data_IF_715502504436
#
_entry.id   IF_715502504436
#
_cell.length_a   1.000
_cell.length_b   1.000
_cell.length_c   1.000
_cell.angle_alpha   90.00
_cell.angle_beta   90.00
_cell.angle_gamma   90.00
#
_symmetry.space_group_name_H-M   'P 1'
#
loop_
_entity.id
_entity.type
_entity.pdbx_description
1 polymer ?
#
# COMPACT_ATOMS: atom_id res chain seq x y z
N UNK A 1 -12.09 0.43 -71.90
CA UNK A 1 -12.29 -0.56 -70.65
C UNK A 1 -11.01 0.29 -69.36
N UNK A 2 -10.60 1.31 -69.20
CA UNK A 2 -9.47 1.32 -67.96
C UNK A 2 -9.86 2.64 -67.07
N UNK A 3 -11.10 3.38 -67.09
CA UNK A 3 -11.40 3.94 -66.23
C UNK A 3 -11.89 2.69 -65.01
N UNK A 4 -12.40 2.02 -64.85
CA UNK A 4 -13.36 1.28 -63.95
C UNK A 4 -12.52 0.52 -62.91
N UNK A 5 -11.33 -0.23 -63.24
CA UNK A 5 -9.89 -0.55 -63.00
C UNK A 5 -9.43 0.69 -61.60
N UNK A 6 -10.05 1.55 -62.50
CA UNK A 6 -8.51 2.66 -61.50
C UNK A 6 -9.14 2.75 -59.58
N UNK A 7 -10.61 2.88 -60.43
CA UNK A 7 -11.54 3.35 -58.95
C UNK A 7 -12.05 2.41 -58.21
N UNK A 8 -12.32 0.92 -58.22
CA UNK A 8 -12.25 -0.06 -57.72
C UNK A 8 -10.59 -0.26 -56.73
N UNK A 9 -9.93 -0.29 -57.49
CA UNK A 9 -8.47 -0.34 -56.68
C UNK A 9 -8.20 0.84 -56.04
N UNK A 10 -8.61 2.31 -56.06
CA UNK A 10 -8.90 3.34 -55.03
C UNK A 10 -9.61 2.81 -53.64
N UNK A 11 -10.73 2.51 -53.92
CA UNK A 11 -12.07 1.73 -53.18
C UNK A 11 -11.48 0.63 -52.05
N UNK A 12 -10.44 0.20 -52.93
CA UNK A 12 -10.19 -1.12 -51.82
C UNK A 12 -8.83 -1.32 -50.85
N UNK A 13 -8.22 -0.03 -51.82
CA UNK A 13 -7.21 1.14 -50.99
C UNK A 13 -7.52 1.40 -49.76
N UNK A 14 -8.66 2.71 -49.97
CA UNK A 14 -9.17 2.84 -48.78
C UNK A 14 -9.80 2.23 -47.63
N UNK A 15 -10.51 0.84 -48.23
CA UNK A 15 -11.46 0.22 -46.74
C UNK A 15 -9.98 -0.60 -46.46
N UNK A 16 -9.05 -0.72 -46.83
CA UNK A 16 -7.88 -1.89 -45.85
C UNK A 16 -7.28 -0.66 -45.63
N UNK A 17 -6.91 0.84 -45.50
CA UNK A 17 -6.55 1.39 -44.88
C UNK A 17 -7.41 1.96 -43.77
N UNK A 18 -8.47 2.04 -43.68
CA UNK A 18 -9.63 2.25 -42.96
C UNK A 18 -9.77 0.72 -41.86
N UNK A 19 -9.78 -0.51 -42.51
CA UNK A 19 -9.63 -1.14 -41.30
C UNK A 19 -8.51 -1.64 -40.90
N UNK A 20 -7.59 -1.53 -40.89
CA UNK A 20 -6.24 -1.25 -40.71
C UNK A 20 -6.06 -0.47 -39.62
N UNK A 21 -6.18 0.72 -39.96
CA UNK A 21 -6.66 1.88 -38.73
C UNK A 21 -7.19 1.80 -37.63
N UNK A 22 -8.19 0.96 -37.99
CA UNK A 22 -9.16 0.68 -36.51
C UNK A 22 -8.74 -0.31 -35.88
N UNK A 23 -8.16 -1.46 -36.45
CA UNK A 23 -7.48 -2.14 -35.49
C UNK A 23 -5.99 -1.71 -34.31
N UNK A 24 -5.28 -0.49 -35.13
CA UNK A 24 -4.35 0.25 -34.53
C UNK A 24 -5.37 1.05 -33.18
N UNK A 25 -5.86 1.34 -33.74
CA UNK A 25 -6.94 2.27 -32.71
C UNK A 25 -7.40 1.43 -31.23
N UNK A 26 -8.14 0.64 -31.90
CA UNK A 26 -8.23 -0.46 -30.80
C UNK A 26 -7.05 -0.84 -30.14
N UNK A 27 -5.65 -1.21 -30.55
CA UNK A 27 -4.65 -1.79 -29.95
C UNK A 27 -4.32 -0.17 -28.98
N UNK A 28 -4.42 1.01 -29.01
CA UNK A 28 -4.44 1.86 -28.27
C UNK A 28 -5.13 2.49 -27.28
N UNK A 29 -6.31 2.27 -27.94
CA UNK A 29 -7.84 2.47 -26.81
C UNK A 29 -7.25 0.95 -25.59
N UNK A 30 -6.96 0.39 -25.92
CA UNK A 30 -6.54 -0.86 -24.97
C UNK A 30 -5.67 -0.65 -24.24
N UNK A 31 -4.42 0.55 -24.78
CA UNK A 31 -2.91 0.37 -24.03
C UNK A 31 -3.62 1.51 -23.14
N UNK A 32 -4.38 2.23 -23.28
CA UNK A 32 -4.45 3.24 -22.38
C UNK A 32 -5.65 3.21 -21.34
N UNK A 33 -6.24 1.87 -21.61
CA UNK A 33 -7.44 1.59 -21.17
C UNK A 33 -6.38 0.82 -19.45
N UNK A 34 -5.30 -0.03 -20.18
CA UNK A 34 -4.38 -0.69 -19.35
C UNK A 34 -3.58 0.13 -18.71
N UNK A 35 -3.25 1.27 -18.60
CA UNK A 35 -2.34 2.06 -17.85
C UNK A 35 -3.59 3.03 -17.08
N UNK A 36 -4.53 2.99 -17.07
CA UNK A 36 -5.96 3.80 -16.58
C UNK A 36 -5.86 2.92 -15.35
N UNK A 37 -6.32 1.00 -15.90
CA UNK A 37 -6.56 0.34 -14.78
C UNK A 37 -5.32 0.18 -13.95
N UNK A 38 -4.10 0.15 -14.12
CA UNK A 38 -2.69 -0.09 -13.89
C UNK A 38 -2.62 0.90 -12.47
N UNK A 39 -2.95 2.32 -13.27
CA UNK A 39 -2.87 3.26 -11.59
C UNK A 39 -3.95 2.96 -10.90
N UNK A 40 -5.12 2.96 -11.37
CA UNK A 40 -6.62 2.56 -9.91
C UNK A 40 -6.14 1.53 -9.14
N UNK A 41 -5.02 0.33 -9.97
CA UNK A 41 -5.39 -0.80 -8.76
C UNK A 41 -4.03 -0.93 -8.10
N UNK A 42 -2.86 0.21 -8.45
CA UNK A 42 -1.70 0.57 -7.62
C UNK A 42 -1.69 0.71 -6.29
N UNK A 43 -2.85 1.16 -5.83
CA UNK A 43 -2.99 1.88 -4.33
C UNK A 43 -3.47 0.14 -3.61
N UNK A 44 -4.46 -0.57 -4.17
CA UNK A 44 -4.67 -1.63 -3.05
C UNK A 44 -3.61 -2.67 -3.72
N UNK A 45 -2.93 -2.45 -4.57
CA UNK A 45 -1.79 -3.67 -4.96
C UNK A 45 -0.68 -3.45 -3.93
N UNK A 46 -0.32 -2.22 -4.10
CA UNK A 46 0.79 -1.71 -3.28
C UNK A 46 0.51 -1.74 -1.63
N UNK A 47 -0.68 -1.43 -0.82
CA UNK A 47 -1.11 -1.47 0.38
C UNK A 47 -1.16 -3.01 0.82
N UNK A 48 -1.43 -4.09 -0.15
CA UNK A 48 -1.38 -5.39 0.23
C UNK A 48 0.18 -5.63 0.61
N UNK A 49 0.70 -5.53 -0.56
CA UNK A 49 2.39 -5.58 -0.19
C UNK A 49 3.00 -5.31 0.90
N UNK A 50 2.48 -3.85 1.23
CA UNK A 50 2.75 -3.23 2.74
C UNK A 50 2.98 -4.12 3.93
N UNK A 51 1.11 -4.35 3.54
CA UNK A 51 0.94 -4.74 4.64
C UNK A 51 1.45 -6.14 4.61
N UNK A 52 1.65 -6.88 4.13
CA UNK A 52 2.71 -7.99 4.22
C UNK A 52 3.73 -7.61 4.60
N UNK A 53 4.92 -6.43 4.67
CA UNK A 53 6.35 -6.58 4.89
C UNK A 53 5.50 -5.70 6.24
N UNK A 54 4.86 -5.42 6.75
CA UNK A 54 4.35 -4.83 8.45
C UNK A 54 4.39 -6.03 9.04
N UNK A 55 3.12 -7.16 8.62
CA UNK A 55 3.40 -8.26 9.00
C UNK A 55 4.56 -9.22 9.47
N UNK A 56 5.23 -9.36 8.28
CA UNK A 56 6.73 -9.85 9.07
C UNK A 56 7.55 -9.08 9.30
N UNK A 57 7.64 -7.68 9.68
CA UNK A 57 8.16 -7.20 10.50
C UNK A 57 7.89 -7.62 12.24
N UNK A 58 6.08 -7.56 12.26
CA UNK A 58 6.06 -7.98 13.65
C UNK A 58 5.88 -8.98 13.86
N UNK A 59 6.16 -10.17 12.87
CA UNK A 59 6.51 -11.62 12.80
C UNK A 59 7.90 -11.96 13.44
N UNK A 60 8.81 -11.04 12.72
CA UNK A 60 10.34 -11.42 13.21
C UNK A 60 10.67 -10.75 14.46
N UNK A 61 9.83 -9.20 14.42
CA UNK A 61 9.91 -8.92 16.19
C UNK A 61 9.46 -9.93 17.52
N UNK A 62 8.12 -10.81 17.32
CA UNK A 62 7.54 -11.61 18.46
C UNK A 62 8.56 -12.89 18.36
N UNK A 63 9.53 -13.37 17.50
CA UNK A 63 10.42 -14.55 17.12
C UNK A 63 11.69 -13.93 18.17
N UNK A 64 11.92 -12.77 17.96
CA UNK A 64 12.97 -12.36 18.66
C UNK A 64 12.53 -12.21 19.60
N UNK A 65 11.56 -11.52 20.34
CA UNK A 65 11.06 -11.77 21.74
C UNK A 65 10.59 -13.20 22.53
N UNK A 66 10.25 -14.07 21.55
CA UNK A 66 9.88 -15.49 22.17
C UNK A 66 10.99 -16.53 22.19
N UNK A 67 12.07 -15.60 21.80
CA UNK A 67 14.14 -16.40 22.11
C UNK A 67 14.75 -15.72 23.45
N UNK A 68 13.79 -14.81 24.08
CA UNK A 68 14.33 -13.99 25.55
C UNK A 68 14.07 -14.86 26.56
N UNK A 69 15.03 -14.30 27.55
CA UNK A 69 14.88 -14.79 29.02
C UNK A 69 13.84 -13.82 29.71
N UNK A 70 12.99 -14.13 30.79
CA UNK A 70 11.64 -13.40 31.42
C UNK A 70 13.10 -12.43 32.07
N UNK A 71 13.75 -12.47 32.37
CA UNK A 71 14.60 -11.28 33.66
C UNK A 71 15.52 -10.41 32.29
N UNK A 72 15.18 -10.49 30.96
CA UNK A 72 16.16 -9.10 30.00
C UNK A 72 14.62 -8.07 30.04
N UNK A 73 13.60 -9.05 29.91
CA UNK A 73 12.14 -8.25 29.87
C UNK A 73 12.25 -6.98 31.03
N UNK A 74 12.47 -7.00 32.18
CA UNK A 74 12.73 -6.62 32.61
C UNK A 74 13.57 -5.37 32.99
N UNK A 75 14.66 -5.52 32.33
CA UNK A 75 15.81 -4.96 32.16
C UNK A 75 15.28 -3.58 31.41
N UNK A 76 14.57 -3.98 30.26
CA UNK A 76 14.33 -2.94 29.13
C UNK A 76 12.96 -2.25 29.29
N UNK A 77 11.96 -2.94 30.74
CA UNK A 77 11.25 -2.03 30.95
C UNK A 77 11.76 -0.93 32.10
N UNK A 78 12.77 -1.28 32.84
CA UNK A 78 13.13 -0.41 33.57
C UNK A 78 13.54 0.74 33.16
N UNK A 79 14.48 0.48 32.10
CA UNK A 79 15.01 1.56 31.36
C UNK A 79 14.60 2.52 30.51
N UNK A 80 13.13 2.14 30.17
CA UNK A 80 12.40 2.66 29.44
C UNK A 80 11.15 3.38 30.99
N UNK A 81 10.81 3.01 31.50
CA UNK A 81 10.65 3.52 32.90
C UNK A 81 11.28 4.74 33.50
N UNK A 82 12.73 4.18 33.46
CA UNK A 82 13.91 5.23 33.86
C UNK A 82 13.93 6.72 32.67
N UNK A 83 14.06 6.07 31.93
CA UNK A 83 13.99 7.38 30.82
C UNK A 83 12.66 8.16 31.01
N UNK A 84 11.11 7.25 30.75
CA UNK A 84 9.96 8.11 31.17
C UNK A 84 9.80 9.25 32.32
N UNK A 85 10.26 8.67 33.39
CA UNK A 85 10.05 9.50 34.52
C UNK A 85 11.48 10.43 34.32
N UNK A 86 12.40 10.64 34.07
CA UNK A 86 13.01 11.85 33.36
C UNK A 86 12.19 12.67 32.58
N UNK A 87 12.29 12.34 31.65
CA UNK A 87 11.14 13.01 30.78
C UNK A 87 10.17 14.06 30.97
N UNK A 88 9.24 13.28 32.24
CA UNK A 88 8.24 14.06 32.94
C UNK A 88 8.66 15.24 33.80
N UNK A 89 9.74 15.53 34.36
CA UNK A 89 10.71 16.20 35.27
C UNK A 89 11.20 17.19 34.15
N UNK A 90 11.55 17.28 32.87
CA UNK A 90 12.28 18.20 32.17
C UNK A 90 10.62 18.27 31.01
N UNK A 91 10.00 18.69 31.17
CA UNK A 91 9.13 19.25 30.24
C UNK A 91 10.19 20.01 28.65
N UNK A 92 10.98 20.50 29.08
CA UNK A 92 11.93 21.08 27.50
C UNK A 92 12.59 20.03 26.22
N UNK A 93 12.18 18.25 26.94
CA UNK A 93 12.86 17.03 26.34
C UNK A 93 12.04 17.00 25.14
N UNK A 94 10.40 17.34 25.48
CA UNK A 94 9.98 17.44 23.95
C UNK A 94 10.13 18.47 23.00
N UNK A 95 10.64 19.43 23.20
CA UNK A 95 11.24 20.48 21.88
C UNK A 95 12.34 20.43 21.92
N UNK A 96 13.00 19.94 23.05
CA UNK A 96 14.70 19.20 22.80
C UNK A 96 14.98 18.00 22.94
N UNK A 97 14.52 16.84 22.05
CA UNK A 97 14.67 15.19 22.59
C UNK A 97 15.96 14.88 23.02
N UNK A 98 17.43 15.60 22.12
CA UNK A 98 18.45 15.21 22.38
C UNK A 98 19.04 15.63 24.14
N UNK A 99 18.86 16.29 24.75
CA UNK A 99 18.47 16.68 26.28
C UNK A 99 18.67 15.46 27.34
N UNK A 100 17.56 14.36 26.93
CA UNK A 100 17.51 13.02 27.44
C UNK A 100 18.41 11.98 26.24
N UNK A 101 19.60 11.30 26.88
CA UNK A 101 20.26 10.61 26.28
C UNK A 101 20.15 9.09 26.12
N UNK A 102 19.96 8.32 24.75
CA UNK A 102 19.17 7.10 25.06
C UNK A 102 18.29 6.12 24.32
N UNK A 103 17.69 7.42 24.17
CA UNK A 103 16.23 7.07 22.82
C UNK A 103 16.72 6.04 21.97
N UNK A 104 17.38 5.62 20.64
CA UNK A 104 18.07 5.10 20.09
C UNK A 104 18.29 3.53 20.67
N UNK A 105 18.39 3.04 21.66
CA UNK A 105 19.02 1.97 22.70
C UNK A 105 17.83 1.00 23.01
N UNK A 106 16.81 2.39 23.73
CA UNK A 106 15.83 1.56 24.93
C UNK A 106 14.74 1.27 23.65
N UNK A 107 14.72 0.19 23.84
CA UNK A 107 13.58 -0.89 23.22
C UNK A 107 13.58 -1.38 21.71
N UNK A 108 14.89 -1.48 21.44
CA UNK A 108 15.95 -1.77 19.97
C UNK A 108 16.17 -3.08 20.45
N UNK A 109 15.01 -3.78 20.40
CA UNK A 109 15.33 -5.54 21.01
C UNK A 109 16.18 -6.37 19.82
N UNK A 110 15.86 -5.99 18.21
CA UNK A 110 15.97 -6.70 17.12
C UNK A 110 17.45 -5.55 16.30
N UNK A 111 17.93 -4.70 17.02
CA UNK A 111 18.72 -3.87 16.02
C UNK A 111 17.91 -3.25 14.85
N UNK A 112 17.27 -3.35 14.99
CA UNK A 112 16.19 -2.87 13.41
C UNK A 112 15.44 -0.96 14.10
N UNK A 113 15.29 -0.86 15.12
CA UNK A 113 14.83 -0.08 15.46
C UNK A 113 13.43 0.23 15.39
N UNK A 114 12.37 -1.02 15.92
CA UNK A 114 11.14 -1.39 16.25
C UNK A 114 11.06 -2.12 18.07
N UNK A 115 10.58 -0.84 18.09
CA UNK A 115 10.07 -0.86 19.74
C UNK A 115 8.64 -1.95 19.92
N UNK A 116 7.69 -2.13 18.71
CA UNK A 116 6.47 -2.97 19.50
C UNK A 116 6.07 -2.87 18.17
N UNK A 117 4.18 -2.68 18.45
CA UNK A 117 3.59 -3.02 17.60
C UNK A 117 2.24 -2.02 18.39
N UNK A 118 1.47 -1.22 16.94
CA UNK A 118 -0.24 -1.13 17.57
C UNK A 118 -1.06 -2.01 17.06
N UNK A 119 -2.07 -2.15 17.46
CA UNK A 119 -3.37 -2.83 16.68
C UNK A 119 -4.73 -2.05 17.17
N UNK A 120 -5.34 -1.51 16.02
CA UNK A 120 -6.66 -0.91 16.32
C UNK A 120 -7.79 -1.70 15.72
N UNK A 121 -8.35 -2.40 16.83
CA UNK A 121 -9.12 -3.69 15.76
C UNK A 121 -10.37 -3.21 15.39
N UNK A 122 -10.99 -1.97 15.71
CA UNK A 122 -12.15 -1.39 14.65
C UNK A 122 -11.75 -0.83 13.54
N UNK A 123 -10.24 -0.26 12.82
CA UNK A 123 -10.25 0.06 11.29
C UNK A 123 -9.52 -1.49 10.99
N UNK A 124 -9.05 -2.65 11.38
CA UNK A 124 -8.47 -3.44 11.23
C UNK A 124 -6.72 -2.99 10.47
N UNK A 125 -6.57 -2.29 11.57
CA UNK A 125 -4.99 -1.55 11.55
C UNK A 125 -4.29 -2.77 12.53
N UNK A 126 -3.18 -2.72 11.96
CA UNK A 126 -1.94 -3.70 12.60
C UNK A 126 -0.22 -3.14 11.94
N UNK A 127 0.24 -1.94 13.40
CA UNK A 127 1.43 -1.90 12.59
C UNK A 127 2.78 -1.88 13.54
N UNK A 128 3.99 -2.19 13.10
CA UNK A 128 5.13 -2.06 13.74
C UNK A 128 5.69 -0.24 13.59
N UNK A 129 5.63 -0.28 15.39
CA UNK A 129 6.40 0.99 15.57
C UNK A 129 7.91 0.99 15.62
N UNK A 130 8.43 1.75 15.17
CA UNK A 130 9.84 2.19 15.44
C UNK A 130 10.26 3.25 15.76
N UNK A 131 11.40 3.58 16.18
CA UNK A 131 12.22 4.68 16.52
C UNK A 131 12.02 5.66 15.42
N UNK A 132 11.88 6.51 16.26
CA UNK A 132 11.65 8.55 15.38
C UNK A 132 10.59 8.03 14.60
N UNK A 133 10.54 9.33 13.89
CA UNK A 133 9.43 9.66 12.59
C UNK A 133 9.95 10.35 11.54
N UNK A 134 11.44 9.74 11.02
CA UNK A 134 11.77 9.93 9.85
C UNK A 134 11.11 9.25 8.61
N UNK A 135 11.49 10.22 7.59
CA UNK A 135 10.07 9.74 6.36
C UNK A 135 10.85 8.37 5.94
N UNK A 136 11.51 7.75 6.26
CA UNK A 136 11.73 6.30 5.13
C UNK A 136 10.70 5.03 6.47
N UNK A 137 10.76 5.93 7.44
CA UNK A 137 9.49 4.95 8.62
C UNK A 137 8.25 5.33 8.11
N UNK A 138 7.86 6.27 8.11
CA UNK A 138 6.82 6.87 8.03
C UNK A 138 5.82 6.48 6.81
N UNK A 139 6.61 5.92 5.74
CA UNK A 139 6.48 5.63 4.09
C UNK A 139 5.76 4.06 4.33
N UNK A 140 6.59 3.49 5.30
CA UNK A 140 5.86 2.22 5.88
C UNK A 140 5.46 1.68 7.34
N UNK A 141 5.66 2.62 7.93
CA UNK A 141 5.25 1.69 9.56
C UNK A 141 4.92 2.70 10.60
N UNK A 142 4.48 2.91 11.54
CA UNK A 142 4.16 3.51 12.60
C UNK A 142 5.44 4.62 13.18
N UNK A 143 5.78 5.71 13.93
CA UNK A 143 6.92 6.08 13.95
C UNK A 143 6.37 6.69 15.61
N UNK A 144 7.36 6.52 16.31
CA UNK A 144 7.54 6.92 17.72
C UNK A 144 7.72 8.46 17.78
N UNK A 145 7.21 9.75 18.44
CA UNK A 145 7.85 10.96 18.05
C UNK A 145 8.49 10.80 19.04
N UNK A 146 9.98 11.32 18.97
CA UNK A 146 11.34 10.99 19.56
C UNK A 146 10.76 12.46 20.84
N UNK A 147 10.75 12.32 22.07
CA UNK A 147 10.82 13.82 23.13
C UNK A 147 9.19 13.38 23.85
N UNK A 148 8.53 12.57 23.92
CA UNK A 148 7.38 11.85 23.85
C UNK A 148 7.87 10.50 24.65
N UNK A 149 6.84 9.74 25.92
CA UNK A 149 7.17 8.81 26.82
C UNK A 149 7.49 7.83 25.94
N UNK A 150 8.25 6.75 26.22
CA UNK A 150 8.25 5.49 25.57
C UNK A 150 6.85 4.91 25.69
N UNK A 151 6.00 3.71 25.16
CA UNK A 151 4.71 3.33 24.92
C UNK A 151 4.35 1.96 25.98
N UNK A 152 5.49 2.04 27.09
CA UNK A 152 5.40 1.25 28.16
C UNK A 152 4.17 0.87 29.38
N UNK A 153 3.66 2.44 29.02
CA UNK A 153 2.81 2.73 29.95
C UNK A 153 3.29 3.28 31.78
N UNK A 154 2.31 3.70 32.41
CA UNK A 154 2.61 4.25 34.37
C UNK A 154 2.51 5.74 34.36
N UNK A 155 2.35 6.26 35.50
CA UNK A 155 2.06 7.18 35.66
C UNK A 155 2.60 8.40 35.24
N UNK A 156 2.30 9.68 34.97
CA UNK A 156 2.64 11.01 34.34
C UNK A 156 4.04 10.59 32.98
N UNK A 157 2.97 9.69 32.37
CA UNK A 157 3.64 9.61 31.06
C UNK A 157 2.66 10.00 29.85
N UNK A 158 3.22 10.46 28.56
CA UNK A 158 2.32 10.83 27.52
C UNK A 158 3.27 10.02 26.36
N UNK A 159 2.80 9.04 25.73
CA UNK A 159 3.78 8.64 24.63
C UNK A 159 2.57 8.87 23.04
N UNK A 160 3.55 9.49 21.90
CA UNK A 160 2.71 9.81 20.52
C UNK A 160 3.07 9.03 19.65
N UNK A 161 2.41 8.16 18.77
CA UNK A 161 2.29 7.35 17.90
C UNK A 161 2.22 8.20 16.77
N UNK A 162 3.12 8.56 15.57
CA UNK A 162 2.88 8.97 14.24
C UNK A 162 2.93 8.31 13.28
N UNK A 163 1.64 8.41 12.01
CA UNK A 163 1.85 7.18 10.79
C UNK A 163 1.08 8.37 9.73
N UNK A 164 1.86 8.19 8.64
CA UNK A 164 0.53 9.04 7.48
C UNK A 164 -0.51 8.51 6.93
N UNK A 165 -1.40 9.69 6.84
CA UNK A 165 -2.87 9.71 6.37
C UNK A 165 -2.44 9.48 4.85
N UNK A 166 -3.08 8.69 4.06
CA UNK A 166 -3.33 9.55 2.89
C UNK A 166 -2.10 8.68 1.63
N UNK A 167 -0.99 8.06 2.10
CA UNK A 167 -0.17 7.65 1.35
C UNK A 167 -0.64 6.44 -0.13
N UNK A 168 -0.81 6.75 -1.36
CA UNK A 168 -0.62 6.15 -2.67
C UNK A 168 -0.93 4.32 -2.03
N UNK A 169 0.82 4.07 -1.28
CA UNK A 169 1.20 2.99 -1.23
C UNK A 169 0.38 1.97 -0.10
N UNK A 170 0.54 2.88 1.07
CA UNK A 170 0.13 2.08 2.19
C UNK A 170 -0.81 2.85 2.68
N UNK A 171 -2.11 1.83 3.28
CA UNK A 171 -3.09 2.68 4.62
C UNK A 171 -3.01 3.46 5.89
N UNK A 172 -1.95 3.07 6.56
CA UNK A 172 -1.33 3.44 7.89
C UNK A 172 -2.42 4.13 8.74
N UNK A 173 -2.48 5.21 9.32
CA UNK A 173 -3.36 5.98 9.78
C UNK A 173 -3.99 6.45 9.17
N UNK A 174 -4.41 6.15 7.61
CA UNK A 174 -5.84 6.51 6.62
C UNK A 174 -7.37 6.77 7.26
N UNK A 175 -7.57 5.80 7.88
CA UNK A 175 -8.92 5.49 8.28
C UNK A 175 -9.07 6.20 10.31
N UNK A 176 -7.89 6.69 10.89
CA UNK A 176 -7.72 7.11 11.78
C UNK A 176 -8.93 8.29 12.36
N UNK A 177 -9.17 9.16 11.42
CA UNK A 177 -10.85 10.09 11.38
C UNK A 177 -12.17 9.01 11.67
N UNK A 178 -12.02 7.69 11.52
CA UNK A 178 -13.41 6.99 11.82
C UNK A 178 -12.89 6.02 13.68
N UNK A 179 -11.94 6.89 14.15
CA UNK A 179 -12.20 6.44 15.59
C UNK A 179 -13.01 7.63 16.27
N UNK A 180 -13.50 6.91 17.47
CA UNK A 180 -14.72 7.84 18.34
C UNK A 180 -14.43 7.65 19.52
N UNK A 181 -15.09 8.68 20.72
CA UNK A 181 -14.33 8.38 21.99
C UNK A 181 -15.03 7.24 22.67
N UNK A 182 -13.98 5.90 23.51
CA UNK A 182 -15.18 4.87 24.20
C UNK A 182 -14.74 4.14 23.08
N UNK A 183 -13.88 3.91 21.91
CA UNK A 183 -13.09 3.00 21.22
C UNK A 183 -11.77 2.65 21.65
N UNK A 184 -11.30 1.79 21.52
CA UNK A 184 -9.70 1.00 22.10
C UNK A 184 -8.85 0.74 20.81
N UNK A 185 -7.81 0.86 21.62
CA UNK A 185 -6.24 0.54 20.87
C UNK A 185 -5.43 -0.41 21.71
N UNK A 186 -4.63 -1.19 21.16
CA UNK A 186 -3.51 -1.67 22.02
C UNK A 186 -1.90 -1.43 21.43
N UNK A 187 -1.22 -1.48 22.38
CA UNK A 187 0.12 -1.54 22.04
C UNK A 187 0.90 -2.72 22.59
N UNK A 188 1.81 -3.45 21.95
CA UNK A 188 2.31 -4.32 22.07
C UNK A 188 3.95 -4.30 22.16
N UNK A 189 4.18 -4.35 23.77
CA UNK A 189 5.73 -4.19 23.99
C UNK A 189 6.56 -5.51 24.72
N UNK A 190 7.16 -6.32 23.98
CA UNK A 190 7.80 -7.50 24.64
C UNK A 190 7.19 -8.07 25.23
N UNK A 191 6.40 -8.68 26.20
CA UNK A 191 5.14 -9.63 27.03
C UNK A 191 4.30 -8.81 27.31
N UNK A 192 4.36 -7.64 27.28
CA UNK A 192 3.42 -6.50 27.78
C UNK A 192 2.30 -5.72 26.35
N UNK A 193 0.96 -5.81 26.82
CA UNK A 193 0.07 -5.39 26.10
C UNK A 193 -0.55 -4.47 26.87
N UNK A 194 -0.49 -3.11 26.40
CA UNK A 194 -1.15 -1.96 27.37
C UNK A 194 -2.18 -1.42 26.24
N UNK A 195 -3.55 -1.41 26.70
CA UNK A 195 -5.21 -1.09 26.38
C UNK A 195 -5.23 0.54 26.54
N UNK A 196 -5.86 1.22 25.75
CA UNK A 196 -6.15 2.59 25.45
C UNK A 196 -7.42 2.80 24.84
N UNK A 197 -8.42 3.59 25.86
CA UNK A 197 -9.97 3.64 25.35
C UNK A 197 -9.35 5.23 25.55
N UNK A 198 -9.92 5.62 23.91
CA UNK A 198 -10.21 7.39 23.51
C UNK A 198 -11.03 7.94 24.54
N UNK A 199 -10.26 9.12 24.59
CA UNK A 199 -10.93 10.08 25.57
C UNK A 199 -10.94 11.58 24.66
N UNK A 200 -10.54 11.25 24.09
CA UNK A 200 -10.34 12.85 23.37
C UNK A 200 -9.79 12.48 21.88
N UNK A 201 -10.58 13.48 20.93
CA UNK A 201 -10.28 13.46 19.57
C UNK A 201 -10.10 15.22 19.00
N UNK A 202 -9.53 15.39 18.72
CA UNK A 202 -9.02 17.06 18.45
C UNK A 202 -7.68 17.19 17.11
N UNK A 203 -8.12 18.51 16.48
CA UNK A 203 -7.58 19.08 15.34
C UNK A 203 -6.83 20.10 15.43
N UNK A 204 -5.92 19.59 15.50
CA UNK A 204 -4.91 20.97 15.51
C UNK A 204 -3.85 21.66 14.60
N UNK A 205 -3.14 22.75 14.42
CA UNK A 205 -2.37 23.43 14.04
C UNK A 205 -0.98 22.38 14.27
N UNK A 206 0.29 21.87 13.48
CA UNK A 206 1.66 21.37 13.36
C UNK A 206 2.21 21.77 14.60
N UNK A 207 2.29 23.27 14.80
CA UNK A 207 2.60 23.69 16.10
C UNK A 207 2.08 23.85 17.48
N UNK A 208 0.70 23.41 17.16
CA UNK A 208 -0.02 23.77 18.76
C UNK A 208 0.30 21.97 19.13
N UNK A 209 1.15 21.96 20.17
CA UNK A 209 1.53 20.82 20.87
C UNK A 209 1.01 20.95 22.40
N UNK A 210 0.41 21.67 22.67
CA UNK A 210 0.12 21.59 24.37
C UNK A 210 -0.33 20.24 24.50
N UNK A 211 -1.62 19.50 23.56
CA UNK A 211 -2.26 18.55 23.85
C UNK A 211 -1.32 16.97 24.00
N UNK A 212 0.06 17.71 23.66
CA UNK A 212 0.74 16.22 23.74
C UNK A 212 1.59 16.18 24.76
N UNK A 213 1.44 17.10 25.76
CA UNK A 213 2.38 17.33 27.04
C UNK A 213 2.14 16.04 27.82
N UNK A 214 3.62 15.98 28.82
CA UNK A 214 2.70 14.92 29.88
C UNK A 214 1.96 15.96 30.97
N UNK A 215 1.02 14.76 31.36
CA UNK A 215 -0.14 15.51 32.47
C UNK A 215 0.52 14.70 34.10
N UNK A 216 0.15 15.26 34.93
CA UNK A 216 0.41 14.57 36.18
C UNK A 216 -0.54 13.33 36.53
N UNK A 217 -0.06 12.23 37.14
CA UNK A 217 -0.63 11.20 37.07
C UNK A 217 -1.46 10.77 36.16
N UNK A 218 -1.28 11.06 34.64
CA UNK A 218 -1.92 10.12 33.55
C UNK A 218 -1.27 9.50 32.40
N UNK A 219 -1.82 8.42 32.21
CA UNK A 219 -1.16 7.80 31.37
C UNK A 219 -1.81 7.53 30.14
N UNK A 220 -1.04 8.14 29.19
CA UNK A 220 -1.61 8.78 27.79
C UNK A 220 -0.94 7.94 26.40
N UNK A 221 -1.95 7.36 25.68
CA UNK A 221 -0.95 7.70 24.27
C UNK A 221 -1.77 8.18 23.42
N UNK A 222 -0.96 8.86 22.40
CA UNK A 222 -2.02 9.50 21.53
C UNK A 222 -1.41 9.24 19.91
N UNK A 223 -2.51 8.80 19.26
CA UNK A 223 -2.22 8.51 17.75
C UNK A 223 -2.26 9.98 16.81
N UNK A 224 -1.51 9.89 16.24
CA UNK A 224 -1.41 11.63 15.18
C UNK A 224 -1.06 10.79 14.32
N UNK A 225 -1.69 11.69 13.20
CA UNK A 225 -1.83 11.98 11.79
C UNK A 225 -1.85 13.22 11.16
N UNK A 226 -1.59 13.26 9.81
CA UNK A 226 -2.42 14.66 8.91
C UNK A 226 -3.43 14.77 8.89
N UNK A 227 -4.11 15.85 8.87
CA UNK A 227 -5.38 15.99 8.30
C UNK A 227 -5.79 17.52 7.60
N UNK A 228 -6.74 17.87 6.87
CA UNK A 228 -7.35 17.05 6.49
C UNK A 228 -6.46 16.20 5.11
N UNK A 229 -7.78 15.08 4.89
CA UNK A 229 -7.33 14.22 3.73
C UNK A 229 -6.42 14.97 2.31
N UNK A 230 -5.35 14.18 2.11
CA UNK A 230 -4.69 15.25 1.09
C UNK A 230 -4.44 16.23 1.07
N UNK A 231 -4.85 17.13 1.90
CA UNK A 231 -4.31 18.41 2.52
C UNK A 231 -3.40 18.78 3.27
N UNK A 232 -3.55 18.17 4.34
CA UNK A 232 -2.41 17.92 5.30
C UNK A 232 -1.69 19.39 6.24
N UNK A 233 -2.59 20.13 6.56
CA UNK A 233 -2.16 21.43 7.21
C UNK A 233 -2.58 21.52 8.25
N UNK A 234 -2.91 20.49 9.09
CA UNK A 234 -3.33 20.40 10.43
C UNK A 234 -2.90 18.86 10.83
N UNK A 235 -2.66 18.72 12.51
CA UNK A 235 -3.08 17.37 12.70
C UNK A 235 -4.20 16.75 13.29
N UNK A 236 -4.76 15.65 13.19
CA UNK A 236 -5.63 14.82 14.06
C UNK A 236 -4.88 13.91 15.30
N UNK A 237 -5.26 13.95 16.16
CA UNK A 237 -5.04 13.79 17.76
C UNK A 237 -6.02 13.04 17.60
N UNK A 238 -5.78 11.63 18.65
CA UNK A 238 -7.09 11.03 18.75
C UNK A 238 -6.01 9.74 19.97
N UNK A 239 -7.04 10.68 21.21
CA UNK A 239 -5.78 10.38 22.87
C UNK A 239 -6.65 9.72 23.20
N UNK A 240 -6.09 8.59 23.98
CA UNK A 240 -6.76 7.62 24.68
C UNK A 240 -5.80 7.54 25.91
N UNK A 241 -5.92 7.31 27.10
CA UNK A 241 -5.79 6.75 28.30
C UNK A 241 -5.76 5.34 28.49
N UNK A 242 -5.29 5.06 29.49
CA UNK A 242 -4.30 3.68 29.75
C UNK A 242 -6.02 2.85 30.56
N UNK A 243 -6.46 1.94 30.00
CA UNK A 243 -7.35 0.97 31.27
C UNK A 243 -6.96 0.12 31.93
N UNK A 244 -5.96 -0.60 31.30
CA UNK A 244 -5.35 -1.73 31.69
C UNK A 244 -3.92 -2.20 30.57
N UNK A 245 -3.05 -2.93 31.77
CA UNK A 245 -1.88 -4.11 31.29
C UNK A 245 -2.51 -5.31 31.27
N UNK A 246 -2.41 -6.28 30.10
CA UNK A 246 -2.04 -7.62 29.96
C UNK A 246 -1.17 -8.09 29.30
N UNK A 247 -0.87 -9.19 29.24
CA UNK A 247 0.14 -9.86 28.39
C UNK A 247 -0.54 -10.40 26.73
N UNK A 248 0.48 -9.98 25.99
CA UNK A 248 -0.29 -10.17 24.83
C UNK A 248 -0.94 -12.15 24.01
N UNK A 249 -2.19 -11.69 24.09
CA UNK A 249 -2.83 -12.86 23.95
C UNK A 249 -2.89 -13.66 22.58
N UNK A 250 -1.75 -12.96 21.42
CA UNK A 250 -1.76 -13.47 19.81
C UNK A 250 -0.20 -13.77 19.96
N UNK A 251 0.32 -14.95 19.89
CA UNK A 251 1.23 -15.03 19.42
C UNK A 251 1.25 -15.20 17.61
N UNK A 252 2.00 -14.22 17.05
CA UNK A 252 1.64 -14.50 15.53
C UNK A 252 2.24 -15.36 14.96
N UNK A 253 1.88 -16.75 14.97
CA UNK A 253 1.88 -17.95 14.60
C UNK A 253 1.50 -17.45 13.06
N UNK A 254 2.31 -17.78 12.05
CA UNK A 254 1.99 -17.41 10.52
C UNK A 254 0.91 -18.43 10.16
N UNK A 255 0.18 -18.82 10.90
CA UNK A 255 -1.12 -19.61 10.05
C UNK A 255 -1.80 -18.30 8.77
N UNK A 256 -1.29 -19.00 7.61
CA UNK A 256 -1.71 -18.21 6.37
C UNK A 256 -2.92 -18.32 6.34
N UNK A 257 -4.45 -17.81 7.20
CA UNK A 257 -5.26 -17.78 7.29
C UNK A 257 -5.59 -16.08 6.18
N UNK A 258 -5.14 -16.19 4.68
CA UNK A 258 -5.17 -15.33 3.69
C UNK A 258 -6.68 -15.23 3.55
N UNK A 259 -6.98 -13.96 4.47
CA UNK A 259 -8.58 -13.20 3.91
C UNK A 259 -7.92 -12.16 2.95
N UNK A 260 -8.40 -12.80 1.53
CA UNK A 260 -7.43 -12.10 0.49
C UNK A 260 -8.44 -11.32 0.28
N UNK A 261 -8.30 -9.77 0.45
CA UNK A 261 -9.23 -8.29 0.04
C UNK A 261 -9.95 -8.91 -1.28
N UNK A 262 -11.36 -8.76 -1.08
CA UNK A 262 -12.15 -8.89 -1.97
C UNK A 262 -11.80 -8.54 -3.81
N UNK A 263 -11.32 -7.05 -3.48
CA UNK A 263 -11.15 -6.17 -4.29
C UNK A 263 -9.70 -6.32 -5.15
N UNK A 264 -8.79 -6.84 -4.19
CA UNK A 264 -7.73 -8.05 -4.86
C UNK A 264 -8.01 -8.84 -6.08
N UNK A 265 -9.09 -9.59 -5.84
CA UNK A 265 -9.42 -11.44 -6.14
C UNK A 265 -10.23 -10.41 -7.07
N UNK A 266 -11.08 -9.83 -7.22
CA UNK A 266 -11.95 -9.04 -8.36
C UNK A 266 -11.06 -8.10 -9.31
N UNK A 267 -9.96 -7.39 -8.54
CA UNK A 267 -8.68 -6.95 -9.94
C UNK A 267 -8.11 -7.92 -10.61
N UNK A 268 -7.39 -8.73 -9.84
CA UNK A 268 -6.75 -9.79 -10.58
C UNK A 268 -7.98 -10.58 -11.62
N UNK A 269 -9.14 -11.11 -11.39
CA UNK A 269 -9.84 -11.73 -12.35
C UNK A 269 -10.74 -10.63 -13.32
N UNK A 270 -10.52 -9.88 -12.81
CA UNK A 270 -10.87 -8.45 -14.19
C UNK A 270 -9.67 -8.26 -15.13
N UNK A 271 -8.29 -8.40 -14.58
CA UNK A 271 -7.17 -8.46 -15.75
C UNK A 271 -6.70 -9.51 -16.38
N UNK A 272 -7.55 -10.97 -15.95
CA UNK A 272 -7.28 -11.68 -16.68
C UNK A 272 -8.08 -12.13 -17.92
N UNK A 273 -9.54 -11.37 -17.64
CA UNK A 273 -10.51 -11.25 -18.79
C UNK A 273 -9.94 -10.51 -19.87
N UNK A 274 -9.68 -9.12 -19.21
CA UNK A 274 -9.01 -8.27 -20.11
C UNK A 274 -7.25 -8.66 -21.27
N UNK A 275 -7.03 -9.60 -20.35
CA UNK A 275 -6.04 -10.51 -21.24
C UNK A 275 -6.57 -11.23 -22.78
N UNK A 276 -7.33 -11.89 -22.17
CA UNK A 276 -7.98 -12.71 -22.95
C UNK A 276 -8.88 -12.02 -23.79
N UNK A 277 -9.40 -11.10 -23.15
CA UNK A 277 -9.83 -10.44 -24.72
C UNK A 277 -8.84 -9.63 -25.73
N UNK A 278 -7.53 -9.25 -25.41
CA UNK A 278 -6.72 -8.66 -25.86
C UNK A 278 -6.16 -9.83 -26.71
N UNK A 279 -5.60 -10.96 -26.42
CA UNK A 279 -5.63 -12.35 -26.99
C UNK A 279 -6.44 -12.22 -28.54
N UNK A 280 -7.36 -12.54 -27.59
CA UNK A 280 -8.89 -12.65 -29.13
C UNK A 280 -8.71 -11.37 -30.09
N UNK A 281 -8.62 -10.41 -29.50
CA UNK A 281 -8.39 -9.15 -30.41
C UNK A 281 -7.42 -9.49 -31.44
N UNK A 282 -6.13 -9.76 -30.92
CA UNK A 282 -4.45 -10.09 -31.83
C UNK A 282 -4.92 -11.21 -32.35
N UNK A 283 -5.39 -12.32 -32.03
CA UNK A 283 -5.67 -13.49 -32.94
C UNK A 283 -6.39 -13.13 -34.11
N UNK A 284 -7.75 -12.80 -34.20
CA UNK A 284 -8.81 -11.76 -35.15
C UNK A 284 -7.94 -11.02 -36.12
N UNK A 285 -6.72 -10.07 -35.45
CA UNK A 285 -6.09 -9.44 -36.62
C UNK A 285 -5.04 -10.38 -37.49
N UNK A 286 -3.96 -11.25 -36.89
CA UNK A 286 -3.20 -12.26 -37.50
C UNK A 286 -4.33 -12.69 -38.72
N UNK A 287 -4.84 -13.56 -37.74
CA UNK A 287 -6.40 -14.67 -39.38
C UNK A 287 -6.40 -13.28 -40.31
N UNK A 288 -6.98 -12.18 -40.22
CA UNK A 288 -7.67 -11.26 -41.08
C UNK A 288 -6.13 -10.76 -41.98
N UNK A 289 -5.47 -10.66 -41.84
CA UNK A 289 -3.43 -10.78 -42.42
C UNK A 289 -3.74 -11.87 -43.03
N UNK A 290 -3.59 -13.11 -42.67
CA UNK A 290 -3.18 -14.38 -43.39
C UNK A 290 -4.32 -14.83 -44.35
N UNK A 291 -5.46 -14.09 -44.52
CA UNK A 291 -6.59 -14.72 -45.50
C UNK A 291 -6.56 -13.56 -46.62
N UNK A 292 -6.21 -12.28 -45.99
CA UNK A 292 -5.55 -11.52 -47.48
C UNK A 292 -4.39 -11.81 -48.18
N UNK A 293 -3.37 -12.54 -47.92
CA UNK A 293 -2.12 -12.63 -48.45
C UNK A 293 -2.77 -13.98 -49.58
N UNK A 294 -3.25 -15.01 -48.88
CA UNK A 294 -3.85 -16.30 -49.56
C UNK A 294 -4.70 -15.78 -50.57
N UNK A 295 -5.85 -15.15 -50.77
CA UNK A 295 -6.50 -14.81 -51.56
C UNK A 295 -5.68 -13.95 -52.81
N UNK A 296 -4.27 -13.31 -52.41
CA UNK A 296 -3.60 -13.09 -54.01
C UNK A 296 -2.97 -13.74 -54.21
N UNK A 297 -2.44 -14.84 -53.63
CA UNK A 297 -1.61 -16.00 -54.15
C UNK A 297 -2.50 -16.96 -55.26
N UNK A 298 -3.74 -17.21 -55.17
CA UNK A 298 -4.85 -17.89 -55.63
C UNK A 298 -5.47 -16.75 -56.86
N UNK A 299 -5.32 -15.41 -56.83
CA UNK A 299 -5.81 -14.51 -57.77
C UNK A 299 -4.23 -14.43 -58.72
N UNK A 300 -3.02 -14.46 -58.36
CA UNK A 300 -2.47 -14.58 -59.43
C UNK A 300 -2.06 -15.55 -60.06
N UNK A 301 -2.18 -17.16 -59.20
CA UNK A 301 -2.35 -18.26 -59.36
C UNK A 301 -3.46 -18.58 -60.65
N UNK A 302 -4.79 -18.44 -60.58
CA UNK A 302 -5.60 -17.77 -62.14
C UNK A 302 -5.77 -17.11 -62.91
N UNK A 303 -4.37 -16.08 -62.80
CA UNK A 303 -4.20 -15.28 -64.07
C UNK A 303 -3.28 -15.81 -64.72
N UNK A 304 -1.94 -16.80 -64.30
CA UNK A 304 -1.51 -17.22 -65.09
C UNK A 304 -2.13 -18.99 -65.91
N UNK A 305 -2.64 -19.34 -64.85
CA UNK A 305 -3.81 -20.56 -65.91
C UNK A 305 -4.46 -19.66 -66.56
N UNK A 306 -4.78 -18.85 -66.76
CA UNK A 306 -5.72 -18.12 -67.79
C UNK A 306 -4.94 -17.25 -68.96
N UNK A 307 -3.29 -17.31 -68.72
CA UNK A 307 -2.63 -17.01 -69.92
C UNK A 307 -1.95 -18.26 -70.70
N UNK A 308 -2.07 -19.29 -69.97
CA UNK A 308 -1.67 -20.33 -70.68
C UNK A 308 -2.28 -21.01 -71.71
N UNK A 309 -4.10 -20.82 -71.26
CA UNK A 309 -5.16 -21.27 -72.16
C UNK A 309 -5.55 -20.90 -73.37
N UNK A 310 -4.64 -19.38 -73.54
CA UNK A 310 -4.94 -18.25 -74.71
C UNK A 310 -4.03 -18.20 -75.94
N UNK A 311 -2.89 -19.65 -75.40
CA UNK A 311 -1.62 -19.46 -76.41
C UNK A 311 -1.90 -20.42 -77.37
N UNK A 312 -2.47 -21.39 -76.96
CA UNK A 312 -2.26 -22.52 -77.97
C UNK A 312 -3.47 -22.89 -79.06
N UNK A 313 -3.59 -21.64 -79.98
CA UNK A 313 -4.58 -21.94 -81.17
C UNK A 313 -3.87 -20.74 -81.67
N UNK A 314 -2.88 -21.17 -82.43
CA UNK A 314 -2.93 -20.81 -83.97
C UNK A 314 -1.44 -20.76 -84.96
N UNK A 315 -1.83 -21.59 -85.72
CA UNK A 315 -1.15 -22.24 -87.24
C UNK A 315 -0.58 -23.47 -87.27
N UNK A 316 -1.41 -24.49 -88.10
CA UNK A 316 -1.17 -25.14 -88.92
C UNK A 316 -1.53 -24.38 -90.10
N UNK A 317 -1.13 -24.71 -91.81
CA UNK A 317 -1.00 -24.41 -92.67
C UNK A 317 -0.99 -22.93 -93.02
#
# INVERSE_FOLDING_TARGET
>A
MKSGKKLEKKSKKTLKKKKLSSNITTIILILIFLVGLSVMLYPTVSNYVNQRHQSKAIAAYDEKVSEMKPEDYTKYFEAAEKYNKKLAKNPSAFYNPDEIKGYEKILDISGTGIMGYITIKKLGVELPIYHGTDEGILQIAAGHLKGTSFPVGGDSTHSVISAHRGLPSAKLFTDLDKMEVGDTFTITILNREITYEVDDISIVLPDETDSLQIEDKKDYCTLMTCTPYGINTHRLLVRGHCIGTGEPQHIHVTAEAFQIDPTITASVMGIILLIMLLIRVLIRTRKKGQEGKHLKCNQVFLHLKRGDLIGNNKKTK
#
